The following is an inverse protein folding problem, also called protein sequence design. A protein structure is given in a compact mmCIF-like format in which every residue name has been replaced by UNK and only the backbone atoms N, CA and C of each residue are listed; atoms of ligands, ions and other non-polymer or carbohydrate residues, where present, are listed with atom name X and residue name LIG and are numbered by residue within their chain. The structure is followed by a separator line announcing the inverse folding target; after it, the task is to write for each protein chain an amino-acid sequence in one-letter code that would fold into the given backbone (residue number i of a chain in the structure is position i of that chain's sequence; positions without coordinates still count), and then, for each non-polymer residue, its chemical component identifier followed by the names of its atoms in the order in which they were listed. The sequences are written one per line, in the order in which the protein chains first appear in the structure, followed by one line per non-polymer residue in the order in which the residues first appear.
data_IF_417299926096
#
_entry.id   IF_417299926096
#
_cell.length_a   1.000
_cell.length_b   1.000
_cell.length_c   1.000
_cell.angle_alpha   90.00
_cell.angle_beta   90.00
_cell.angle_gamma   90.00
#
_symmetry.space_group_name_H-M   'P 1'
#
loop_
_entity.id
_entity.type
_entity.pdbx_description
1 polymer ?
#
# COMPACT_ATOMS: atom_id res chain seq x y z
N UNK A 1 1.13 -13.75 2.45
CA UNK A 1 1.72 -12.24 2.04
C UNK A 1 1.08 -11.92 0.64
N UNK A 2 0.07 -10.51 0.55
CA UNK A 2 -0.08 -10.30 -1.03
C UNK A 2 1.56 -9.68 -1.10
N UNK A 3 1.71 -10.05 -2.74
CA UNK A 3 2.91 -9.49 -3.56
C UNK A 3 2.30 -8.00 -3.66
N UNK A 4 3.18 -7.34 -3.69
CA UNK A 4 3.12 -5.75 -4.06
C UNK A 4 3.96 -5.77 -5.38
N UNK A 5 3.12 -5.38 -6.45
CA UNK A 5 3.77 -5.16 -7.48
C UNK A 5 3.40 -3.74 -8.18
N UNK A 6 4.18 -3.07 -8.95
CA UNK A 6 3.71 -2.15 -9.77
C UNK A 6 3.98 -1.97 -11.02
N UNK A 7 3.32 -2.09 -12.03
CA UNK A 7 3.35 -2.20 -13.30
C UNK A 7 2.98 -0.82 -14.35
N UNK A 8 3.83 -0.79 -15.26
CA UNK A 8 4.19 0.41 -16.12
C UNK A 8 4.13 -0.16 -17.74
N UNK A 9 2.81 0.52 -18.36
CA UNK A 9 2.62 0.68 -19.71
C UNK A 9 3.39 1.86 -20.55
N UNK A 10 3.92 1.44 -21.36
CA UNK A 10 5.00 2.54 -21.88
C UNK A 10 3.96 2.21 -23.35
N UNK A 11 3.03 3.99 -23.88
CA UNK A 11 2.46 3.84 -25.01
C UNK A 11 3.46 4.29 -25.87
N UNK A 12 3.39 4.25 -27.52
CA UNK A 12 4.37 4.79 -28.51
C UNK A 12 4.29 6.53 -28.82
N UNK A 13 3.06 7.01 -27.99
CA UNK A 13 2.96 8.23 -27.63
C UNK A 13 3.63 9.15 -26.34
N UNK A 14 4.30 8.19 -25.90
CA UNK A 14 5.18 8.85 -24.63
C UNK A 14 3.68 8.86 -23.12
N UNK A 15 2.82 8.51 -23.35
CA UNK A 15 2.18 8.13 -22.43
C UNK A 15 2.26 6.86 -21.75
N UNK A 16 2.33 6.95 -20.42
CA UNK A 16 2.62 5.87 -18.89
C UNK A 16 1.44 5.49 -18.26
N UNK A 17 0.59 4.52 -18.45
CA UNK A 17 -0.02 3.76 -17.48
C UNK A 17 0.40 3.36 -16.28
N UNK A 18 0.40 3.85 -14.92
CA UNK A 18 0.90 3.00 -13.94
C UNK A 18 -0.21 1.96 -13.30
N UNK A 19 -0.37 1.12 -12.86
CA UNK A 19 -1.30 0.20 -12.06
C UNK A 19 -0.75 -0.47 -11.11
N UNK A 20 -1.06 -0.28 -9.75
CA UNK A 20 -0.55 -0.68 -8.55
C UNK A 20 -1.35 -2.06 -7.65
N UNK A 21 -0.67 -3.03 -7.67
CA UNK A 21 -1.45 -4.05 -6.87
C UNK A 21 -0.60 -4.86 -5.54
N UNK A 22 -1.71 -4.83 -4.71
CA UNK A 22 -1.19 -5.38 -3.13
C UNK A 22 -0.59 -4.16 -2.06
N UNK A 23 -1.22 -2.88 -2.85
CA UNK A 23 -0.60 -1.65 -1.85
C UNK A 23 -1.91 -1.07 -1.53
N UNK A 24 -2.82 -1.62 -0.06
CA UNK A 24 -3.74 -0.95 0.13
C UNK A 24 -3.47 0.75 0.87
N UNK A 25 -4.80 1.60 0.54
CA UNK A 25 -4.55 2.97 1.05
C UNK A 25 -3.43 3.61 0.50
N UNK A 26 -3.50 4.75 1.57
CA UNK A 26 -2.67 6.40 0.91
C UNK A 26 -1.53 5.65 0.96
N UNK A 27 -0.63 4.54 1.29
CA UNK A 27 0.64 4.16 1.21
C UNK A 27 0.69 3.29 -0.45
N UNK A 28 0.16 3.55 -1.40
CA UNK A 28 0.16 3.49 -2.64
C UNK A 28 0.42 5.19 -3.43
N UNK A 29 0.00 5.69 -2.88
CA UNK A 29 0.27 7.36 -3.31
C UNK A 29 1.65 7.64 -3.35
N UNK A 30 2.53 7.27 -2.02
CA UNK A 30 3.60 7.20 -0.91
C UNK A 30 4.66 6.65 -2.29
N UNK A 31 4.28 4.90 -2.51
CA UNK A 31 5.56 4.37 -2.90
C UNK A 31 5.16 4.83 -4.59
N UNK A 32 3.99 5.60 -5.39
CA UNK A 32 4.04 6.22 -6.61
C UNK A 32 4.85 7.39 -6.99
N UNK A 33 4.51 8.03 -5.87
CA UNK A 33 4.70 9.36 -5.92
C UNK A 33 6.28 10.21 -6.82
N UNK A 34 8.02 9.23 -6.39
CA UNK A 34 8.93 9.58 -6.90
C UNK A 34 9.26 9.29 -8.44
N UNK A 35 7.76 8.16 -8.95
CA UNK A 35 7.86 7.52 -10.03
C UNK A 35 7.08 8.54 -10.77
N UNK A 36 6.13 9.03 -10.68
CA UNK A 36 5.06 10.10 -11.16
C UNK A 36 6.20 11.59 -11.04
N UNK A 37 6.53 11.75 -10.14
CA UNK A 37 7.36 12.83 -10.26
C UNK A 37 8.71 12.86 -11.38
N UNK A 38 9.57 11.54 -11.66
CA UNK A 38 10.30 11.22 -12.42
C UNK A 38 9.87 11.24 -13.89
N UNK A 39 8.20 10.81 -14.31
CA UNK A 39 7.72 10.69 -15.24
C UNK A 39 6.67 11.65 -16.12
N UNK A 40 6.36 12.24 -15.46
CA UNK A 40 6.05 13.82 -15.78
C UNK A 40 4.89 14.12 -14.57
N UNK A 41 3.62 14.82 -15.26
CA UNK A 41 2.32 14.99 -14.99
C UNK A 41 1.41 14.27 -14.72
N UNK A 42 0.22 13.59 -13.55
CA UNK A 42 -0.62 12.63 -13.94
C UNK A 42 -1.68 13.71 -14.16
N UNK A 43 -1.97 12.85 -15.25
CA UNK A 43 -3.07 13.30 -16.31
C UNK A 43 -4.58 13.15 -15.72
N UNK A 44 -4.55 11.44 -14.89
CA UNK A 44 -5.94 10.95 -14.60
C UNK A 44 -5.53 10.21 -13.71
N UNK A 45 -6.52 9.66 -12.33
CA UNK A 45 -6.37 8.52 -11.72
C UNK A 45 -7.17 8.08 -11.13
N UNK A 46 -7.51 6.14 -11.16
CA UNK A 46 -8.31 6.24 -10.61
C UNK A 46 -8.34 4.93 -9.72
N UNK A 47 -8.90 5.29 -8.31
CA UNK A 47 -8.68 4.60 -7.78
C UNK A 47 -9.11 3.14 -7.18
N UNK A 48 -8.82 2.33 -7.24
CA UNK A 48 -9.53 0.41 -6.67
C UNK A 48 -9.70 0.79 -5.07
N UNK A 49 -10.55 -0.67 -5.50
CA UNK A 49 -11.27 -0.50 -3.84
C UNK A 49 -10.03 -1.12 -2.96
N UNK A 50 -9.08 -2.14 -3.30
CA UNK A 50 -7.38 -1.88 -2.75
C UNK A 50 -6.97 -0.33 -1.83
N UNK A 51 -7.56 0.54 -2.36
CA UNK A 51 -7.37 2.30 -2.12
C UNK A 51 -8.33 2.33 -0.70
N UNK A 52 -9.14 2.11 -1.13
CA UNK A 52 -10.53 2.05 0.56
C UNK A 52 -10.06 0.98 1.71
N UNK A 53 -9.36 -0.30 1.63
CA UNK A 53 -9.33 -1.03 2.33
C UNK A 53 -7.80 -0.66 3.01
N UNK A 54 -8.38 -0.11 4.52
CA UNK A 54 -7.15 0.49 5.60
C UNK A 54 -6.52 -0.84 5.68
N UNK A 55 -5.09 -0.89 5.50
CA UNK A 55 -4.48 -2.68 6.17
C UNK A 55 -4.22 -2.20 7.96
N UNK A 56 -5.53 -3.20 8.13
CA UNK A 56 -5.40 -3.02 9.75
C UNK A 56 -3.46 -3.36 9.98
N UNK A 57 -2.91 -3.03 11.15
CA UNK A 57 -2.05 -2.82 11.33
C UNK A 57 -1.68 -4.30 11.73
N UNK A 58 -0.69 -5.24 11.42
CA UNK A 58 0.03 -6.46 11.91
C UNK A 58 0.28 -6.19 13.77
N UNK A 59 -0.11 -6.73 14.60
CA UNK A 59 -0.21 -7.36 15.68
C UNK A 59 1.26 -6.83 16.16
N UNK A 60 2.23 -6.23 16.55
CA UNK A 60 3.33 -6.21 17.45
C UNK A 60 3.94 -6.77 18.21
N UNK A 61 4.35 -7.52 18.16
CA UNK A 61 5.00 -8.53 19.40
C UNK A 61 4.86 -7.89 20.75
N UNK A 62 4.82 -6.83 20.84
CA UNK A 62 4.72 -6.22 21.96
C UNK A 62 3.13 -6.37 22.50
N UNK A 63 2.43 -6.19 21.81
CA UNK A 63 0.83 -6.91 22.42
C UNK A 63 1.00 -7.65 22.23
N UNK A 64 1.05 -8.60 21.65
CA UNK A 64 1.31 -10.26 22.50
C UNK A 64 1.73 -10.30 23.72
N UNK A 65 3.27 -9.76 24.11
CA UNK A 65 3.69 -9.68 25.34
C UNK A 65 2.95 -9.02 26.50
N UNK A 66 1.92 -7.95 25.97
CA UNK A 66 1.15 -7.27 26.86
C UNK A 66 -0.52 -8.18 27.31
N UNK A 67 -0.62 -8.79 26.69
CA UNK A 67 -1.92 -9.58 26.44
C UNK A 67 -1.07 -10.96 27.10
N UNK A 68 -0.35 -11.52 27.24
CA UNK A 68 0.33 -12.88 28.34
C UNK A 68 0.38 -12.24 29.47
N UNK A 69 1.02 -11.27 29.87
CA UNK A 69 0.87 -10.63 30.96
C UNK A 69 -0.32 -10.26 31.70
N UNK A 70 -1.55 -9.99 30.96
CA UNK A 70 -3.01 -9.67 31.77
C UNK A 70 -3.05 -10.73 31.74
N UNK A 71 -3.01 -11.53 31.18
CA UNK A 71 -3.76 -13.17 31.07
C UNK A 71 -3.36 -14.15 32.14
N UNK A 72 -1.67 -14.05 32.79
CA UNK A 72 -1.39 -14.29 33.84
C UNK A 72 -2.09 -13.63 35.26
N UNK A 73 -1.99 -12.63 35.28
CA UNK A 73 -2.80 -11.77 36.29
C UNK A 73 -4.06 -12.09 36.80
N UNK A 74 -5.21 -13.18 35.62
CA UNK A 74 -6.36 -13.25 35.94
C UNK A 74 -5.95 -15.25 36.55
N UNK A 75 -5.02 -15.55 36.34
CA UNK A 75 -4.80 -16.59 37.34
C UNK A 75 -4.39 -17.01 38.59
#
# INVERSE_FOLDING_TARGET
MAVQRVVYVIRRDATVEERVEGVPGPACEQATMPFEEALGEVVERTYTADYVLRRMPEPTRETEGAKQRAEAVRA
#
